data_IF_199224416790
#
_entry.id   IF_199224416790
#
_cell.length_a   1.000
_cell.length_b   1.000
_cell.length_c   1.000
_cell.angle_alpha   90.00
_cell.angle_beta   90.00
_cell.angle_gamma   90.00
#
_symmetry.space_group_name_H-M   'P 1'
#
loop_
_entity.id
_entity.type
_entity.pdbx_description
1 polymer ?
#
# COMPACT_ATOMS: atom_id res chain seq x y z
N UNK A 1 -70.54 -14.30 -18.98
CA UNK A 1 -69.61 -13.55 -19.75
C UNK A 1 -69.45 -12.46 -19.35
N UNK A 2 -68.56 -12.07 -19.11
CA UNK A 2 -67.27 -11.85 -19.52
C UNK A 2 -66.50 -10.60 -18.70
N UNK A 3 -65.40 -10.89 -18.31
CA UNK A 3 -64.02 -9.56 -17.77
C UNK A 3 -63.82 -8.86 -18.09
N UNK A 4 -62.97 -7.90 -17.54
CA UNK A 4 -61.93 -6.85 -17.46
C UNK A 4 -62.47 -5.73 -17.60
N UNK A 5 -61.36 -4.30 -16.77
CA UNK A 5 -60.51 -4.80 -15.98
C UNK A 5 -59.95 -3.20 -15.14
N UNK A 6 -59.73 -3.39 -13.74
CA UNK A 6 -58.59 -3.17 -13.53
C UNK A 6 -58.44 -1.46 -12.95
N UNK A 7 -57.85 -1.62 -11.28
CA UNK A 7 -56.98 -1.30 -11.06
C UNK A 7 -56.30 -0.16 -11.07
N UNK A 8 -56.09 0.86 -10.14
CA UNK A 8 -55.16 1.47 -9.80
C UNK A 8 -55.45 2.44 -8.30
N UNK A 9 -54.88 1.21 -7.26
CA UNK A 9 -54.72 1.46 -6.01
C UNK A 9 -52.95 2.29 -6.36
N UNK A 10 -52.78 3.69 -5.56
CA UNK A 10 -52.00 4.67 -5.53
C UNK A 10 -50.63 4.15 -4.92
N UNK A 11 -49.54 3.93 -5.54
CA UNK A 11 -48.35 3.50 -5.04
C UNK A 11 -47.43 4.01 -3.99
N UNK A 12 -48.12 3.93 -2.94
CA UNK A 12 -47.09 4.78 -1.51
C UNK A 12 -45.79 5.11 -1.95
N UNK A 13 -44.91 5.60 -1.96
CA UNK A 13 -44.10 6.53 -2.44
C UNK A 13 -43.20 5.41 -1.54
N UNK A 14 -42.04 4.69 -1.59
CA UNK A 14 -40.92 4.47 -0.81
C UNK A 14 -40.13 5.41 -0.36
N UNK A 15 -39.61 5.15 0.65
CA UNK A 15 -38.71 6.25 1.48
C UNK A 15 -37.65 5.78 0.13
N UNK A 16 -36.80 6.76 -0.08
CA UNK A 16 -35.48 6.78 -0.74
C UNK A 16 -34.60 5.67 -0.10
N UNK A 17 -34.34 4.51 -0.35
CA UNK A 17 -33.84 3.19 0.04
C UNK A 17 -32.11 4.15 -0.45
N UNK A 18 -31.37 3.90 0.64
CA UNK A 18 -30.20 4.23 0.52
C UNK A 18 -28.86 4.01 -1.16
N UNK A 19 -28.56 4.64 -1.61
CA UNK A 19 -28.15 4.10 -2.80
C UNK A 19 -27.28 2.97 -3.48
N UNK A 20 -26.92 2.39 -2.21
CA UNK A 20 -26.28 0.92 -2.14
C UNK A 20 -26.94 0.39 -1.58
N UNK A 21 -27.65 -1.11 -1.67
CA UNK A 21 -27.85 -2.44 -1.07
C UNK A 21 -27.08 -2.52 -0.21
N UNK A 22 -27.18 -2.62 1.44
CA UNK A 22 -26.35 -2.65 2.11
C UNK A 22 -24.96 -2.46 3.00
N UNK A 23 -25.09 -1.07 2.57
CA UNK A 23 -23.20 -0.49 3.47
C UNK A 23 -23.26 -1.02 4.52
N UNK A 24 -22.48 -1.66 5.41
CA UNK A 24 -22.49 -2.05 6.58
C UNK A 24 -22.32 -0.53 7.74
N UNK A 25 -23.61 -0.46 8.78
CA UNK A 25 -23.52 0.64 9.32
C UNK A 25 -22.39 0.68 10.41
N UNK A 26 -21.55 2.01 11.11
CA UNK A 26 -20.58 2.00 11.83
C UNK A 26 -20.90 1.44 13.24
N UNK A 27 -19.80 1.21 13.51
CA UNK A 27 -19.95 -0.02 14.97
C UNK A 27 -19.97 1.48 15.75
N UNK A 28 -20.86 1.44 17.11
CA UNK A 28 -20.90 2.26 18.22
C UNK A 28 -19.63 2.31 18.86
N UNK A 29 -19.18 3.77 19.13
CA UNK A 29 -17.95 3.69 19.79
C UNK A 29 -18.09 4.05 21.31
N UNK A 30 -17.69 2.79 22.04
CA UNK A 30 -17.57 3.12 23.46
C UNK A 30 -16.49 4.00 24.05
N UNK A 31 -15.80 4.50 23.72
CA UNK A 31 -14.47 4.82 24.06
C UNK A 31 -13.15 3.42 24.62
N UNK A 32 -13.67 2.45 24.51
CA UNK A 32 -12.73 1.23 25.02
C UNK A 32 -11.46 0.94 24.31
N UNK A 33 -11.34 1.93 23.10
CA UNK A 33 -10.66 1.47 21.67
C UNK A 33 -9.99 2.70 21.28
N UNK A 34 -9.97 3.91 21.84
CA UNK A 34 -9.03 5.07 20.97
C UNK A 34 -8.66 5.14 19.69
N UNK A 35 -7.66 3.92 19.02
CA UNK A 35 -7.40 4.00 17.29
C UNK A 35 -8.43 3.28 16.98
N UNK A 36 -9.96 3.32 17.39
CA UNK A 36 -10.91 2.73 16.34
C UNK A 36 -11.61 4.27 16.01
N UNK A 37 -11.42 5.34 16.67
CA UNK A 37 -12.09 6.30 16.56
C UNK A 37 -11.47 6.99 14.66
N UNK A 38 -10.77 6.83 14.27
CA UNK A 38 -9.75 6.63 13.08
C UNK A 38 -10.66 5.92 12.42
N UNK A 39 -10.63 4.58 12.44
CA UNK A 39 -12.07 3.90 11.62
C UNK A 39 -13.23 4.54 11.21
N UNK A 40 -13.88 5.10 12.98
CA UNK A 40 -15.33 5.11 12.99
C UNK A 40 -14.91 6.54 11.95
N UNK A 41 -14.31 7.18 11.90
CA UNK A 41 -14.27 8.80 11.28
C UNK A 41 -14.16 8.34 9.79
N UNK A 42 -13.70 7.30 9.18
CA UNK A 42 -13.44 6.80 8.06
C UNK A 42 -14.69 6.28 7.42
N UNK A 43 -15.39 5.50 8.48
CA UNK A 43 -16.29 4.99 7.74
C UNK A 43 -17.37 5.72 7.48
N UNK A 44 -17.51 7.00 8.23
CA UNK A 44 -18.87 8.21 8.34
C UNK A 44 -18.62 8.57 7.00
N UNK A 45 -17.16 9.31 6.63
CA UNK A 45 -16.88 9.98 5.25
C UNK A 45 -17.52 8.82 4.12
N UNK A 46 -16.73 7.73 4.29
CA UNK A 46 -17.40 6.74 3.27
C UNK A 46 -18.89 7.15 2.75
N UNK A 47 -19.65 6.76 4.08
CA UNK A 47 -21.39 6.94 4.25
C UNK A 47 -21.92 8.08 3.55
N UNK A 48 -20.76 9.16 3.89
CA UNK A 48 -21.76 10.73 3.87
C UNK A 48 -20.91 11.02 2.05
N UNK A 49 -20.12 10.36 1.22
CA UNK A 49 -19.79 10.31 0.19
C UNK A 49 -20.59 9.64 -0.79
N UNK A 50 -20.53 8.61 -0.42
CA UNK A 50 -22.19 7.46 -0.90
C UNK A 50 -23.37 8.42 -0.96
N UNK A 51 -23.73 9.00 -0.53
CA UNK A 51 -24.99 9.72 -0.18
C UNK A 51 -25.13 11.02 0.17
N UNK A 52 -24.58 11.63 -1.23
CA UNK A 52 -24.35 12.93 -0.69
C UNK A 52 -25.70 14.27 -1.05
N UNK A 53 -26.90 13.03 -1.00
CA UNK A 53 -28.53 13.82 -1.12
C UNK A 53 -29.22 14.35 0.28
N UNK A 54 -28.53 12.74 1.10
CA UNK A 54 -29.02 12.69 2.62
C UNK A 54 -28.11 13.85 3.87
N UNK A 55 -27.05 13.68 2.76
CA UNK A 55 -25.42 14.24 3.61
C UNK A 55 -24.56 15.65 2.80
N UNK A 56 -26.05 16.24 2.46
CA UNK A 56 -25.28 17.71 1.61
C UNK A 56 -24.84 18.31 3.09
N UNK A 57 -25.37 18.75 4.12
CA UNK A 57 -25.24 19.83 4.95
C UNK A 57 -24.24 19.42 6.08
N UNK A 58 -22.99 19.84 6.71
CA UNK A 58 -22.59 19.31 8.00
C UNK A 58 -23.74 19.10 8.78
N UNK A 59 -24.30 19.60 9.07
CA UNK A 59 -25.14 19.64 10.39
C UNK A 59 -26.08 18.02 9.94
N UNK A 60 -26.11 17.52 8.95
CA UNK A 60 -26.71 15.95 8.75
C UNK A 60 -25.18 15.07 9.02
N UNK A 61 -24.65 15.29 8.77
CA UNK A 61 -23.23 14.89 8.99
C UNK A 61 -22.84 14.12 10.68
N UNK A 62 -22.82 15.75 11.31
CA UNK A 62 -22.91 15.64 12.61
C UNK A 62 -23.87 14.97 13.70
N UNK A 63 -25.08 15.01 12.96
CA UNK A 63 -26.58 14.37 13.68
C UNK A 63 -26.10 13.48 13.46
N UNK A 64 -26.08 12.51 12.26
CA UNK A 64 -26.05 10.84 12.13
C UNK A 64 -24.51 10.68 12.55
N UNK A 65 -23.53 11.24 12.92
CA UNK A 65 -22.36 10.23 13.31
C UNK A 65 -22.51 10.30 15.02
N UNK A 66 -23.08 11.08 16.31
CA UNK A 66 -23.55 11.38 17.24
C UNK A 66 -24.97 10.40 17.65
N UNK A 67 -25.10 9.59 16.37
CA UNK A 67 -25.87 8.50 16.96
C UNK A 67 -25.11 6.98 17.24
N UNK A 68 -23.99 7.36 16.68
CA UNK A 68 -23.21 6.46 16.63
C UNK A 68 -21.81 6.09 18.55
N UNK A 69 -22.16 7.30 18.64
CA UNK A 69 -21.61 8.02 20.11
C UNK A 69 -22.05 6.94 21.49
N UNK A 70 -21.64 6.55 22.38
CA UNK A 70 -21.93 6.18 23.42
C UNK A 70 -20.95 6.23 24.66
N UNK A 71 -21.54 6.53 25.65
CA UNK A 71 -20.59 6.92 27.33
C UNK A 71 -20.47 8.18 27.46
N UNK A 72 -19.01 8.58 27.68
CA UNK A 72 -18.74 9.82 27.82
C UNK A 72 -18.48 10.72 26.67
N UNK A 73 -18.57 10.11 25.37
CA UNK A 73 -18.75 10.73 24.20
C UNK A 73 -20.21 11.26 23.56
N UNK A 74 -21.23 9.92 24.06
CA UNK A 74 -22.42 10.95 24.17
C UNK A 74 -22.53 12.10 25.01
N UNK A 75 -22.31 12.08 26.35
CA UNK A 75 -22.35 13.27 27.49
C UNK A 75 -21.70 14.46 26.87
N UNK A 76 -20.85 14.23 26.43
CA UNK A 76 -20.24 15.64 25.70
C UNK A 76 -21.01 16.22 24.26
N UNK A 77 -21.73 15.69 23.64
CA UNK A 77 -22.57 15.77 22.71
C UNK A 77 -23.56 16.51 23.11
N UNK A 78 -24.06 15.94 24.10
CA UNK A 78 -25.54 15.96 24.73
C UNK A 78 -25.70 17.61 25.32
N UNK A 79 -24.49 17.75 25.60
CA UNK A 79 -24.72 18.93 25.84
C UNK A 79 -24.91 20.26 24.66
N UNK A 80 -24.40 19.96 23.42
CA UNK A 80 -24.82 20.83 21.78
C UNK A 80 -26.35 20.64 21.32
N UNK A 81 -26.66 18.93 21.98
CA UNK A 81 -28.04 18.73 21.54
C UNK A 81 -29.04 19.39 22.17
N UNK A 82 -28.78 20.13 23.74
CA UNK A 82 -29.63 20.87 24.12
C UNK A 82 -30.01 22.13 23.34
N UNK A 83 -29.36 22.77 22.40
CA UNK A 83 -29.82 23.96 21.76
C UNK A 83 -29.32 23.61 19.84
N UNK A 84 -30.08 23.38 19.75
CA UNK A 84 -30.29 22.59 17.91
C UNK A 84 -30.91 24.01 17.51
N UNK A 85 -31.23 24.96 18.24
CA UNK A 85 -31.57 25.87 17.04
C UNK A 85 -30.30 26.69 17.08
N UNK A 86 -29.47 26.63 17.63
CA UNK A 86 -28.19 27.32 17.16
C UNK A 86 -27.99 27.52 15.92
N UNK A 87 -27.64 28.57 15.11
CA UNK A 87 -26.96 28.78 13.69
C UNK A 87 -25.52 29.15 13.78
N UNK A 88 -24.67 29.40 14.94
CA UNK A 88 -23.36 29.81 14.98
C UNK A 88 -22.82 28.52 13.90
N UNK A 89 -21.99 29.34 13.48
CA UNK A 89 -20.60 28.09 12.51
C UNK A 89 -19.85 27.89 13.26
N UNK A 90 -19.29 28.03 14.37
CA UNK A 90 -18.14 27.60 15.63
C UNK A 90 -19.17 26.32 16.31
N UNK A 91 -20.30 26.36 16.45
CA UNK A 91 -21.40 25.58 16.72
C UNK A 91 -20.80 24.10 16.40
N UNK A 92 -20.52 23.30 17.07
CA UNK A 92 -19.73 21.92 16.93
C UNK A 92 -20.57 20.91 16.05
N UNK A 93 -22.01 21.10 16.29
CA UNK A 93 -22.73 20.40 15.32
C UNK A 93 -23.44 21.20 13.83
N UNK A 94 -22.60 22.27 13.59
CA UNK A 94 -22.73 22.98 12.73
C UNK A 94 -21.38 22.73 11.50
N UNK A 95 -20.39 22.18 11.93
CA UNK A 95 -19.41 22.33 10.98
C UNK A 95 -18.61 20.53 11.06
N UNK A 96 -19.26 19.68 10.27
CA UNK A 96 -18.15 18.93 10.52
C UNK A 96 -16.84 18.33 10.80
N UNK A 97 -15.92 19.14 10.16
CA UNK A 97 -14.76 19.36 10.39
C UNK A 97 -14.38 19.82 11.84
N UNK A 98 -15.21 20.78 12.44
CA UNK A 98 -14.56 21.08 13.58
C UNK A 98 -14.97 19.91 14.63
N UNK A 99 -15.65 19.27 14.66
CA UNK A 99 -16.63 17.64 14.92
C UNK A 99 -15.73 16.61 15.06
N UNK A 100 -15.13 16.29 13.59
CA UNK A 100 -14.37 15.65 13.32
C UNK A 100 -13.15 15.67 13.91
N UNK A 101 -12.38 16.89 14.35
CA UNK A 101 -11.48 17.75 15.09
C UNK A 101 -11.42 17.07 16.54
N UNK A 102 -12.40 17.97 17.34
CA UNK A 102 -13.33 17.44 18.84
C UNK A 102 -13.03 16.10 18.78
N UNK A 103 -13.93 15.33 18.09
CA UNK A 103 -13.84 13.85 18.27
C UNK A 103 -12.37 13.08 18.44
N UNK A 104 -11.43 13.46 17.57
CA UNK A 104 -9.97 12.91 17.72
C UNK A 104 -9.40 13.56 18.43
N UNK A 105 -9.28 14.47 19.10
CA UNK A 105 -8.85 15.29 19.93
C UNK A 105 -9.05 14.79 21.81
N UNK A 106 -10.08 14.48 21.65
CA UNK A 106 -10.62 13.86 22.73
C UNK A 106 -10.75 12.11 23.24
N UNK A 107 -10.46 11.36 22.04
CA UNK A 107 -11.02 9.82 22.10
C UNK A 107 -9.77 9.80 21.23
N UNK A 108 -9.10 10.18 20.06
CA UNK A 108 -8.16 9.28 19.28
C UNK A 108 -6.58 9.10 20.11
N UNK A 109 -5.92 8.18 19.38
CA UNK A 109 -4.20 7.86 20.69
C UNK A 109 -3.73 9.09 19.73
N UNK A 110 -3.38 10.23 21.02
CA UNK A 110 -2.38 11.27 21.16
C UNK A 110 -1.04 11.18 20.67
N UNK A 111 -0.62 9.78 20.62
CA UNK A 111 0.21 9.07 20.01
C UNK A 111 0.45 8.32 18.60
N UNK A 112 -0.44 8.55 17.80
CA UNK A 112 -0.79 7.65 16.64
C UNK A 112 0.70 7.61 15.90
N UNK A 113 0.75 9.49 15.44
CA UNK A 113 2.06 9.60 15.05
C UNK A 113 3.59 9.06 15.12
N UNK A 114 3.52 9.56 16.66
CA UNK A 114 5.04 8.80 17.26
C UNK A 114 4.90 7.62 16.90
N UNK A 115 4.14 6.46 17.27
CA UNK A 115 4.11 5.24 17.43
C UNK A 115 4.05 4.61 15.72
N UNK A 116 3.92 5.48 14.98
CA UNK A 116 3.71 5.26 13.43
C UNK A 116 5.47 5.72 12.87
N UNK A 117 6.19 6.71 14.04
CA UNK A 117 7.48 6.86 13.79
C UNK A 117 8.18 5.78 14.49
N UNK A 118 8.12 5.48 15.32
CA UNK A 118 8.66 4.31 16.00
C UNK A 118 8.72 3.13 15.01
N UNK A 119 7.66 2.36 14.72
CA UNK A 119 7.30 1.48 14.11
C UNK A 119 7.81 1.84 12.20
N UNK A 120 7.67 2.76 12.10
CA UNK A 120 8.87 3.24 10.71
C UNK A 120 10.04 2.96 10.48
N UNK A 121 10.52 3.58 11.77
CA UNK A 121 12.30 3.35 11.77
C UNK A 121 12.67 2.18 12.22
N UNK A 122 11.73 0.94 12.51
CA UNK A 122 11.75 -0.02 12.85
C UNK A 122 11.84 -1.19 11.87
N UNK A 123 10.67 -0.63 10.76
CA UNK A 123 10.58 -1.52 9.68
C UNK A 123 11.27 -1.77 9.01
N UNK A 124 11.52 -2.97 8.80
CA UNK A 124 12.88 -4.22 7.57
C UNK A 124 11.87 -5.21 6.99
N UNK A 125 11.97 -4.97 6.04
CA UNK A 125 11.73 -6.17 4.82
C UNK A 125 12.33 -7.71 5.47
N UNK A 126 11.40 -8.48 5.46
CA UNK A 126 12.34 -9.91 5.26
C UNK A 126 13.05 -10.01 5.18
N UNK A 127 13.39 -11.74 4.68
CA UNK A 127 14.29 -12.27 3.51
C UNK A 127 12.54 -13.09 2.90
N UNK A 128 13.33 -13.32 1.54
CA UNK A 128 12.24 -13.74 1.30
C UNK A 128 11.00 -13.43 0.68
N UNK A 129 10.55 -12.41 1.77
CA UNK A 129 9.29 -11.56 1.39
C UNK A 129 9.38 -10.48 -0.30
N UNK A 130 7.63 -10.36 -0.43
CA UNK A 130 7.98 -9.44 -1.63
C UNK A 130 8.21 -7.85 -1.20
N UNK A 131 8.55 -6.95 -2.03
CA UNK A 131 8.73 -5.82 -2.05
C UNK A 131 7.39 -4.84 -1.85
N UNK A 132 5.82 -5.56 -2.10
CA UNK A 132 5.21 -5.07 -2.42
C UNK A 132 4.48 -4.98 -1.29
N UNK A 133 4.44 -6.31 -0.05
CA UNK A 133 4.28 -6.02 1.12
C UNK A 133 4.54 -5.04 2.02
N UNK A 134 6.21 -5.02 1.86
CA UNK A 134 6.95 -4.50 2.64
C UNK A 134 6.11 -2.46 1.99
N UNK A 135 6.11 -2.17 0.64
CA UNK A 135 5.41 -1.37 0.21
C UNK A 135 3.54 -0.69 1.01
N UNK A 136 3.04 -1.74 1.07
CA UNK A 136 1.78 -1.71 2.00
C UNK A 136 2.01 -1.22 3.04
N UNK A 137 2.99 -1.64 4.15
CA UNK A 137 3.32 -1.79 5.54
C UNK A 137 3.99 -0.20 5.43
N UNK A 138 4.78 0.04 4.65
CA UNK A 138 5.58 1.41 4.65
C UNK A 138 4.51 2.62 4.42
N UNK A 139 3.31 2.32 3.41
CA UNK A 139 2.68 3.38 2.81
C UNK A 139 1.39 3.87 4.06
N UNK A 140 1.41 2.60 5.03
CA UNK A 140 -0.16 2.50 6.01
C UNK A 140 0.76 3.36 7.28
N UNK A 141 1.96 3.38 7.72
CA UNK A 141 2.51 4.17 8.40
C UNK A 141 2.88 5.49 8.59
N UNK A 142 3.68 5.92 6.62
CA UNK A 142 3.62 6.72 6.28
C UNK A 142 2.23 7.89 6.13
N UNK A 143 1.20 7.15 6.08
CA UNK A 143 -0.21 7.89 6.34
C UNK A 143 -0.90 8.32 7.56
N UNK A 144 -0.49 8.09 8.86
CA UNK A 144 -0.28 8.35 9.76
C UNK A 144 0.65 9.39 10.71
N UNK A 145 1.67 9.35 9.96
CA UNK A 145 3.16 10.24 9.89
C UNK A 145 2.60 11.82 9.21
N UNK A 146 2.89 12.70 9.87
CA UNK A 146 2.78 14.38 9.38
C UNK A 146 3.80 14.74 8.25
N UNK A 147 3.69 15.83 8.26
CA UNK A 147 4.49 16.45 7.02
C UNK A 147 5.75 16.27 7.36
N UNK A 148 5.84 14.79 6.44
CA UNK A 148 7.77 14.60 6.21
C UNK A 148 7.91 14.89 4.64
N UNK A 149 9.21 15.40 4.43
CA UNK A 149 9.55 15.71 3.01
C UNK A 149 10.13 14.20 2.78
N UNK A 150 9.85 14.85 1.42
CA UNK A 150 10.25 13.03 -0.01
C UNK A 150 11.58 12.54 0.51
N UNK A 151 12.72 13.37 0.66
CA UNK A 151 13.94 13.31 0.95
C UNK A 151 13.81 12.09 2.49
N UNK A 152 13.34 12.72 2.95
CA UNK A 152 12.97 11.90 4.92
C UNK A 152 12.32 10.08 4.28
N UNK A 153 11.31 10.10 3.76
CA UNK A 153 10.89 9.02 3.19
C UNK A 153 11.57 8.37 2.11
N UNK A 154 12.68 8.62 1.32
CA UNK A 154 13.32 8.08 0.82
C UNK A 154 14.30 7.48 1.54
N UNK A 155 14.90 8.05 2.46
CA UNK A 155 15.76 7.52 3.47
C UNK A 155 15.23 6.57 4.35
N UNK A 156 14.24 6.39 5.17
CA UNK A 156 13.66 5.42 6.07
C UNK A 156 12.89 4.41 5.33
N UNK A 157 12.57 4.53 3.46
CA UNK A 157 12.42 3.45 2.74
C UNK A 157 13.41 2.30 2.60
N UNK A 158 14.27 3.41 1.93
CA UNK A 158 16.24 2.55 1.73
C UNK A 158 16.52 1.80 3.01
N UNK A 159 16.95 2.43 4.30
CA UNK A 159 16.74 1.92 5.77
C UNK A 159 16.32 0.07 6.15
N UNK A 160 15.24 0.13 5.41
CA UNK A 160 14.53 -1.25 5.41
C UNK A 160 14.51 -2.41 4.93
N UNK A 161 15.41 -2.05 3.35
CA UNK A 161 16.03 -3.34 2.56
C UNK A 161 17.01 -4.03 3.39
N UNK A 162 17.25 -5.38 2.36
CA UNK A 162 18.00 -6.02 2.49
C UNK A 162 19.21 -5.78 1.85
N UNK A 163 20.27 -6.14 1.80
CA UNK A 163 21.62 -6.19 1.40
C UNK A 163 21.41 -6.57 -0.70
N UNK A 164 20.61 -7.74 -0.62
CA UNK A 164 20.59 -7.92 -2.09
C UNK A 164 20.24 -6.96 -3.22
N UNK A 165 18.71 -5.71 -2.31
CA UNK A 165 18.28 -4.49 -3.28
C UNK A 165 19.15 -3.96 -2.32
N UNK A 166 19.74 -3.11 -1.59
CA UNK A 166 20.70 -2.04 -2.15
C UNK A 166 21.75 -2.44 -2.89
N UNK A 167 22.71 -3.71 -2.80
CA UNK A 167 23.83 -3.42 -3.91
C UNK A 167 23.23 -3.09 -5.39
N UNK A 168 21.81 -3.51 -5.77
CA UNK A 168 21.08 -3.60 -6.98
C UNK A 168 21.12 -1.97 -7.27
N UNK A 169 20.40 -1.54 -6.33
CA UNK A 169 20.25 -0.20 -6.08
C UNK A 169 21.81 0.87 -6.47
N UNK A 170 22.73 0.42 -5.86
CA UNK A 170 23.86 0.78 -5.73
C UNK A 170 24.65 1.11 -6.97
N UNK A 171 24.09 0.03 -8.02
CA UNK A 171 24.98 0.26 -9.43
C UNK A 171 24.07 0.93 -10.10
N UNK A 172 22.92 1.53 -10.18
CA UNK A 172 22.25 2.52 -11.03
C UNK A 172 21.79 3.43 -9.78
N UNK A 173 22.54 4.54 -9.59
CA UNK A 173 22.13 5.84 -8.41
C UNK A 173 21.25 6.54 -9.54
N UNK A 174 21.89 6.88 -10.68
CA UNK A 174 20.52 7.74 -11.78
C UNK A 174 19.40 7.93 -11.51
N UNK A 175 18.99 6.43 -11.75
CA UNK A 175 17.68 6.43 -11.88
C UNK A 175 16.31 6.57 -10.83
N UNK A 176 16.95 7.12 -9.86
CA UNK A 176 16.13 7.91 -8.62
C UNK A 176 15.97 8.85 -8.26
N UNK A 177 14.96 9.73 -8.91
CA UNK A 177 14.76 11.55 -8.21
C UNK A 177 13.60 11.49 -7.07
N UNK A 178 12.82 10.85 -7.25
CA UNK A 178 11.75 10.74 -6.72
C UNK A 178 11.29 9.25 -5.42
N UNK A 179 10.57 9.51 -4.84
CA UNK A 179 9.94 8.47 -3.54
C UNK A 179 8.95 7.51 -5.08
N UNK A 180 8.56 7.70 -5.95
CA UNK A 180 7.92 6.77 -6.91
C UNK A 180 8.57 5.85 -7.29
N UNK A 181 9.80 6.53 -8.24
CA UNK A 181 10.98 6.44 -9.09
C UNK A 181 11.32 4.97 -8.08
N UNK A 182 11.89 5.40 -6.56
CA UNK A 182 12.78 4.06 -5.56
C UNK A 182 11.96 3.07 -5.62
N UNK A 183 9.77 3.22 -5.07
CA UNK A 183 9.45 1.83 -5.00
C UNK A 183 9.46 1.51 -6.50
N UNK A 184 9.00 1.91 -7.67
CA UNK A 184 9.20 0.85 -9.33
C UNK A 184 10.10 0.35 -9.55
N UNK A 185 10.94 0.97 -8.91
CA UNK A 185 12.45 0.18 -9.50
C UNK A 185 12.71 -1.12 -8.10
N UNK A 186 12.33 -1.03 -6.92
CA UNK A 186 12.38 -1.60 -5.94
C UNK A 186 11.30 -3.11 -6.14
N UNK A 187 9.96 -2.84 -7.32
CA UNK A 187 9.25 -3.57 -7.93
C UNK A 187 9.69 -4.53 -8.61
N UNK A 188 10.61 -3.95 -9.59
CA UNK A 188 11.48 -4.72 -10.79
C UNK A 188 12.49 -5.62 -10.40
N UNK A 189 13.43 -4.98 -9.38
CA UNK A 189 14.07 -5.97 -8.87
C UNK A 189 14.26 -6.97 -7.76
N UNK A 190 12.45 -6.80 -7.40
CA UNK A 190 11.77 -8.22 -6.33
C UNK A 190 11.26 -8.79 -7.19
N UNK A 191 10.63 -8.31 -8.12
CA UNK A 191 10.01 -9.72 -9.21
C UNK A 191 11.42 -10.06 -10.06
N UNK A 192 12.03 -9.47 -10.64
CA UNK A 192 13.23 -10.13 -11.32
C UNK A 192 13.94 -11.44 -10.05
N UNK A 193 13.80 -11.08 -9.02
CA UNK A 193 14.77 -11.53 -8.15
C UNK A 193 14.09 -13.22 -7.67
N UNK A 194 12.62 -13.02 -7.50
CA UNK A 194 11.77 -14.02 -7.36
C UNK A 194 11.47 -15.20 -8.64
N UNK A 195 11.86 -14.25 -9.98
CA UNK A 195 11.85 -14.71 -10.80
C UNK A 195 12.74 -15.89 -11.31
N UNK A 196 14.18 -15.73 -11.04
CA UNK A 196 14.90 -15.82 -10.42
C UNK A 196 15.40 -17.45 -9.66
N UNK A 197 14.70 -16.86 -8.32
CA UNK A 197 14.39 -18.08 -7.73
C UNK A 197 13.55 -19.12 -7.98
N UNK A 198 12.74 -19.11 -8.58
CA UNK A 198 11.88 -19.94 -9.19
C UNK A 198 12.59 -20.87 -10.33
N UNK A 199 13.29 -20.09 -11.10
CA UNK A 199 13.60 -20.69 -12.22
C UNK A 199 14.80 -21.76 -11.76
N UNK A 200 15.51 -21.34 -10.71
CA UNK A 200 16.74 -22.27 -9.36
C UNK A 200 15.72 -23.31 -9.22
N UNK A 201 14.29 -23.09 -8.43
CA UNK A 201 13.78 -23.95 -7.51
C UNK A 201 13.24 -25.24 -8.88
N UNK A 202 12.97 -24.41 -10.58
CA UNK A 202 12.38 -25.71 -10.84
C UNK A 202 13.39 -26.39 -11.76
N UNK A 203 14.73 -25.81 -11.71
CA UNK A 203 15.91 -26.35 -12.40
C UNK A 203 16.58 -27.53 -11.64
N UNK A 204 16.32 -27.28 -10.62
CA UNK A 204 17.09 -28.44 -9.20
C UNK A 204 16.44 -29.43 -9.06
N UNK A 205 14.86 -29.19 -9.21
CA UNK A 205 13.72 -30.48 -9.31
C UNK A 205 13.76 -31.24 -10.31
N UNK A 206 14.32 -30.76 -11.46
CA UNK A 206 14.22 -31.51 -12.91
C UNK A 206 15.97 -32.29 -13.35
N UNK A 207 17.28 -31.66 -12.74
CA UNK A 207 18.08 -32.53 -12.68
C UNK A 207 18.45 -33.93 -11.50
N UNK A 208 17.82 -34.77 -12.10
CA UNK A 208 18.59 -36.67 -12.05
C UNK A 208 19.70 -36.67 -11.41
N UNK A 209 20.50 -37.39 -10.36
CA UNK A 209 21.70 -37.39 -9.90
C UNK A 209 22.78 -37.67 -11.50
N UNK A 210 22.54 -38.46 -12.81
CA UNK A 210 23.33 -38.81 -13.84
C UNK A 210 23.35 -37.63 -14.25
N UNK A 211 22.76 -36.41 -14.62
CA UNK A 211 22.07 -35.17 -15.24
C UNK A 211 23.27 -34.37 -14.67
N UNK A 212 23.36 -34.47 -13.57
CA UNK A 212 24.66 -33.19 -12.95
C UNK A 212 25.96 -33.84 -13.16
N UNK A 213 26.35 -35.17 -12.83
CA UNK A 213 27.83 -35.45 -13.80
C UNK A 213 28.21 -35.54 -15.04
N UNK A 214 26.95 -35.05 -16.12
CA UNK A 214 27.28 -35.20 -17.24
C UNK A 214 27.33 -33.44 -17.51
N UNK A 215 26.75 -33.03 -16.77
CA UNK A 215 27.42 -31.02 -16.83
C UNK A 215 28.77 -30.71 -16.38
N UNK A 216 29.73 -31.68 -15.75
CA UNK A 216 30.49 -31.71 -15.01
C UNK A 216 31.66 -31.54 -15.54
N UNK A 217 31.39 -32.83 -16.08
CA UNK A 217 32.44 -33.87 -17.18
C UNK A 217 32.73 -32.74 -18.92
N UNK A 218 31.68 -32.07 -18.66
CA UNK A 218 31.66 -30.96 -19.99
C UNK A 218 32.78 -30.26 -20.06
N UNK A 219 34.15 -30.49 -20.02
CA UNK A 219 35.48 -30.20 -20.32
C UNK A 219 35.53 -29.47 -21.72
N UNK A 220 35.71 -27.90 -21.58
CA UNK A 220 35.57 -27.34 -22.71
C UNK A 220 36.86 -27.72 -24.36
N UNK A 221 36.58 -28.48 -25.43
CA UNK A 221 37.57 -28.71 -26.12
C UNK A 221 38.52 -27.33 -26.82
N UNK A 222 39.58 -27.56 -26.65
CA UNK A 222 40.54 -26.38 -27.13
C UNK A 222 40.61 -26.82 -28.57
N UNK A 223 40.20 -26.32 -29.68
CA UNK A 223 40.81 -25.98 -30.74
C UNK A 223 41.94 -25.76 -31.13
N UNK A 224 43.03 -26.41 -31.14
CA UNK A 224 44.47 -26.54 -31.73
C UNK A 224 44.03 -26.02 -33.15
N UNK A 225 44.67 -25.27 -33.51
CA UNK A 225 44.97 -24.74 -35.19
C UNK A 225 46.24 -24.53 -35.67
N UNK A 226 46.01 -25.68 -36.34
CA UNK A 226 47.66 -26.21 -37.31
C UNK A 226 47.03 -27.57 -38.06
N UNK A 227 47.09 -27.60 -39.59
CA UNK A 227 48.09 -27.22 -40.29
C UNK A 227 47.27 -27.30 -41.61
N UNK A 228 47.36 -25.86 -42.63
CA UNK A 228 47.37 -26.85 -44.06
C UNK A 228 48.17 -24.84 -44.58
N UNK A 229 49.33 -24.67 -44.93
CA UNK A 229 49.39 -24.40 -46.47
C UNK A 229 51.15 -24.64 -46.59
N UNK A 230 51.95 -25.18 -47.01
CA UNK A 230 53.29 -24.87 -46.94
C UNK A 230 53.06 -26.13 -48.89
N UNK A 231 53.62 -24.57 -49.79
CA UNK A 231 54.35 -24.56 -51.07
C UNK A 231 54.39 -22.98 -51.26
N UNK A 232 56.06 -23.25 -50.43
CA UNK A 232 57.07 -22.36 -51.97
C UNK A 232 58.26 -22.66 -51.92
N UNK A 233 59.52 -23.13 -52.31
CA UNK A 233 60.60 -23.20 -52.93
C UNK A 233 61.45 -22.06 -52.12
N UNK A 234 62.75 -22.65 -51.72
CA UNK A 234 63.47 -21.32 -50.75
C UNK A 234 65.00 -22.08 -50.83
N UNK A 235 65.82 -22.34 -51.40
CA UNK A 235 67.11 -22.99 -50.99
C UNK A 235 68.02 -22.21 -50.02
N UNK A 236 68.40 -22.87 -48.92
CA UNK A 236 69.83 -22.58 -48.29
C UNK A 236 70.45 -21.02 -48.19
N UNK A 237 71.76 -21.41 -47.09
CA UNK A 237 71.07 -21.49 -45.51
C UNK A 237 72.37 -20.56 -44.83
N UNK A 238 71.88 -20.94 -43.88
CA UNK A 238 72.49 -20.43 -42.44
C UNK A 238 73.73 -19.28 -42.20
N UNK A 239 73.52 -18.83 -40.85
CA UNK A 239 74.45 -18.74 -39.91
C UNK A 239 75.60 -17.54 -40.42
N UNK A 240 76.11 -16.74 -39.25
CA UNK A 240 75.75 -16.52 -37.95
C UNK A 240 77.22 -15.83 -37.56
N UNK A 241 77.44 -14.58 -36.66
CA UNK A 241 78.77 -13.84 -36.02
C UNK A 241 78.61 -12.67 -36.31
N UNK A 242 78.52 -12.14 -34.94
CA UNK A 242 78.98 -10.87 -34.12
C UNK A 242 78.34 -9.64 -34.64
#
# INVERSE_FOLDING_TARGET
MSNLQADSFSEAARPPAFKTQSMKAPECFDETQPFKVRSLIQAFQLIFHNDRANFSQDREKVLYATSFLIGRAEKLIEHYLSNLTNQDQSYLLNSWTSSEYRLFTLFGDTNEGRKAEEELDSLRMKEGIHVSLYISYFRGLVSGIGEWGERALIHHFRKGFPSRILDQLASDPSRIDSLQDLLNITLELDTRYHERKRGRVVFKRSLDPQSQILLMLKVPKFKSKEEDEFSEEGQAPFLFVE
#
